data_IF_685117521473
#
_entry.id   IF_685117521473
#
_cell.length_a   1.000
_cell.length_b   1.000
_cell.length_c   1.000
_cell.angle_alpha   90.00
_cell.angle_beta   90.00
_cell.angle_gamma   90.00
#
_symmetry.space_group_name_H-M   'P 1'
#
loop_
_entity.id
_entity.type
_entity.pdbx_description
1 polymer ?
#
# COMPACT_ATOMS: atom_id res chain seq x y z
N UNK A 1 -39.65 -23.06 11.75
CA UNK A 1 -39.33 -22.71 10.47
C UNK A 1 -37.76 -23.66 9.65
N UNK A 2 -38.06 -24.33 9.64
CA UNK A 2 -37.27 -25.26 8.80
C UNK A 2 -35.86 -24.33 8.50
N UNK A 3 -34.74 -24.48 9.12
CA UNK A 3 -33.55 -23.93 8.08
C UNK A 3 -33.39 -25.22 6.57
N UNK A 4 -33.46 -24.40 6.02
CA UNK A 4 -33.54 -24.72 4.53
C UNK A 4 -31.85 -24.86 4.33
N UNK A 5 -31.34 -26.36 4.41
CA UNK A 5 -29.67 -26.61 4.12
C UNK A 5 -28.76 -25.88 2.68
N UNK A 6 -28.13 -25.03 3.02
CA UNK A 6 -27.64 -23.87 2.56
C UNK A 6 -26.79 -25.00 1.72
N UNK A 7 -26.04 -25.03 0.23
CA UNK A 7 -24.66 -25.56 -0.03
C UNK A 7 -24.08 -24.62 -0.90
N UNK A 8 -22.61 -23.96 -1.18
CA UNK A 8 -22.13 -24.02 -1.59
C UNK A 8 -21.23 -24.37 -3.22
N UNK A 9 -21.38 -23.91 -4.12
CA UNK A 9 -20.68 -24.65 -5.43
C UNK A 9 -19.93 -23.16 -6.13
N UNK A 10 -18.66 -23.98 -6.66
CA UNK A 10 -18.08 -23.01 -7.15
C UNK A 10 -18.25 -22.80 -8.55
N UNK A 11 -18.15 -21.67 -9.58
CA UNK A 11 -18.92 -21.47 -10.56
C UNK A 11 -17.91 -21.96 -11.57
N UNK A 12 -18.20 -23.14 -12.57
CA UNK A 12 -17.66 -23.54 -13.57
C UNK A 12 -16.51 -22.83 -14.73
N UNK A 13 -15.72 -23.07 -15.48
CA UNK A 13 -14.88 -22.00 -15.78
C UNK A 13 -15.57 -21.32 -17.13
N UNK A 14 -16.77 -22.58 -17.57
CA UNK A 14 -17.43 -22.14 -19.03
C UNK A 14 -19.16 -21.24 -18.39
N UNK A 15 -19.35 -21.07 -17.08
CA UNK A 15 -20.29 -20.32 -16.57
C UNK A 15 -20.74 -18.93 -17.23
N UNK A 16 -19.45 -18.63 -17.69
CA UNK A 16 -19.99 -17.64 -18.37
C UNK A 16 -20.23 -16.98 -20.19
N UNK A 17 -20.39 -18.19 -20.17
CA UNK A 17 -21.25 -18.73 -22.01
C UNK A 17 -22.71 -19.00 -21.20
N UNK A 18 -23.75 -18.04 -21.94
CA UNK A 18 -25.02 -18.32 -21.24
C UNK A 18 -25.41 -19.29 -21.43
N UNK A 19 -25.34 -20.59 -22.47
CA UNK A 19 -26.27 -22.03 -22.37
C UNK A 19 -25.85 -22.52 -21.53
N UNK A 20 -24.20 -22.45 -21.29
CA UNK A 20 -23.36 -23.31 -20.18
C UNK A 20 -23.86 -23.29 -19.04
N UNK A 21 -24.09 -21.71 -18.82
CA UNK A 21 -24.56 -21.20 -17.34
C UNK A 21 -26.22 -21.49 -17.26
N UNK A 22 -26.60 -21.75 -17.93
CA UNK A 22 -28.25 -22.08 -18.11
C UNK A 22 -28.34 -23.43 -17.65
N UNK A 23 -27.39 -24.25 -18.51
CA UNK A 23 -27.72 -25.80 -18.39
C UNK A 23 -26.43 -26.42 -17.27
N UNK A 24 -26.00 -25.48 -16.88
CA UNK A 24 -25.54 -26.12 -15.46
C UNK A 24 -26.79 -25.69 -14.30
N UNK A 25 -27.12 -24.51 -14.40
CA UNK A 25 -28.45 -24.38 -13.51
C UNK A 25 -29.56 -25.08 -13.45
N UNK A 26 -29.60 -25.67 -14.42
CA UNK A 26 -30.82 -27.01 -14.95
C UNK A 26 -30.74 -28.05 -14.01
N UNK A 27 -29.24 -28.61 -14.49
CA UNK A 27 -28.38 -29.62 -14.10
C UNK A 27 -28.61 -29.67 -12.13
N UNK A 28 -28.42 -28.57 -11.41
CA UNK A 28 -28.50 -28.85 -10.29
C UNK A 28 -29.85 -28.62 -9.98
N UNK A 29 -30.65 -28.08 -10.51
CA UNK A 29 -32.03 -27.97 -10.39
C UNK A 29 -32.86 -29.58 -10.70
N UNK A 30 -32.61 -30.56 -11.35
CA UNK A 30 -32.88 -31.65 -11.25
C UNK A 30 -32.13 -32.14 -10.28
N UNK A 31 -31.07 -31.92 -9.81
CA UNK A 31 -30.41 -32.66 -7.81
C UNK A 31 -31.20 -32.01 -7.25
N UNK A 32 -31.98 -31.56 -7.10
CA UNK A 32 -33.01 -30.77 -5.89
C UNK A 32 -32.05 -29.71 -5.33
N UNK A 33 -31.25 -28.86 -6.30
CA UNK A 33 -30.69 -28.00 -6.06
C UNK A 33 -30.75 -26.27 -6.06
N UNK A 34 -31.73 -25.33 -5.79
CA UNK A 34 -32.03 -24.46 -6.36
C UNK A 34 -31.00 -23.13 -6.06
N UNK A 35 -31.15 -22.57 -7.21
CA UNK A 35 -30.25 -21.31 -7.03
C UNK A 35 -30.67 -19.87 -5.93
N UNK A 36 -30.47 -19.37 -5.06
CA UNK A 36 -30.41 -18.99 -4.27
C UNK A 36 -29.46 -17.37 -4.41
N UNK A 37 -28.50 -17.55 -4.58
CA UNK A 37 -27.83 -16.66 -4.85
C UNK A 37 -26.26 -16.57 -5.92
N UNK A 38 -25.70 -16.24 -6.35
CA UNK A 38 -24.47 -15.89 -7.40
C UNK A 38 -23.78 -14.38 -6.89
N UNK A 39 -22.45 -15.21 -5.91
CA UNK A 39 -21.19 -14.50 -5.86
C UNK A 39 -20.30 -14.57 -6.92
N UNK A 40 -19.14 -14.10 -6.72
CA UNK A 40 -17.95 -14.14 -7.46
C UNK A 40 -17.86 -14.93 -8.14
N UNK A 41 -17.08 -16.01 -7.33
CA UNK A 41 -16.91 -17.36 -7.47
C UNK A 41 -17.67 -18.27 -7.19
N UNK A 42 -18.93 -18.29 -6.53
CA UNK A 42 -19.48 -19.21 -5.81
C UNK A 42 -21.13 -18.85 -6.30
N UNK A 43 -21.70 -20.12 -6.40
CA UNK A 43 -23.29 -20.28 -6.69
C UNK A 43 -24.05 -20.93 -4.82
N UNK A 44 -24.54 -20.00 -4.30
CA UNK A 44 -25.41 -20.38 -3.27
C UNK A 44 -26.80 -21.13 -3.38
N UNK A 45 -26.91 -22.64 -3.47
CA UNK A 45 -28.26 -23.37 -3.79
C UNK A 45 -28.88 -23.71 -2.34
N UNK A 46 -30.25 -23.80 -2.50
CA UNK A 46 -31.29 -24.32 -1.12
C UNK A 46 -31.61 -25.46 -1.63
N UNK A 47 -31.34 -26.30 -0.93
CA UNK A 47 -32.12 -27.75 -1.08
C UNK A 47 -33.32 -28.17 -1.29
N UNK A 48 -33.96 -28.94 -1.71
CA UNK A 48 -34.78 -28.90 -2.27
C UNK A 48 -35.96 -30.26 -3.07
N UNK A 49 -37.04 -30.41 -3.63
CA UNK A 49 -36.98 -31.62 -4.21
C UNK A 49 -36.89 -31.36 -5.64
N UNK A 50 -36.15 -32.89 -6.24
CA UNK A 50 -35.81 -32.78 -7.37
C UNK A 50 -36.83 -31.99 -8.47
N UNK A 51 -36.50 -31.06 -9.25
CA UNK A 51 -37.45 -30.46 -10.40
C UNK A 51 -36.76 -30.14 -11.72
N UNK A 52 -37.63 -30.09 -12.61
CA UNK A 52 -37.14 -30.05 -14.08
C UNK A 52 -37.41 -28.59 -14.45
N UNK A 53 -36.53 -27.85 -13.91
CA UNK A 53 -36.88 -26.15 -14.00
C UNK A 53 -35.41 -25.64 -15.19
N UNK A 54 -36.51 -25.00 -15.41
CA UNK A 54 -35.65 -24.39 -16.86
C UNK A 54 -35.14 -22.98 -16.04
N UNK A 55 -33.99 -22.41 -16.91
CA UNK A 55 -33.08 -21.06 -16.28
C UNK A 55 -32.63 -20.45 -17.70
N UNK A 56 -33.20 -19.06 -17.84
CA UNK A 56 -32.51 -17.84 -18.28
C UNK A 56 -31.66 -16.69 -17.53
N UNK A 57 -30.95 -16.56 -18.75
CA UNK A 57 -30.00 -15.15 -18.25
C UNK A 57 -30.36 -13.85 -19.28
N UNK A 58 -30.95 -12.95 -19.04
CA UNK A 58 -31.62 -11.40 -19.16
C UNK A 58 -30.79 -10.30 -18.84
N UNK A 59 -29.90 -9.99 -19.84
CA UNK A 59 -29.29 -8.37 -19.29
C UNK A 59 -30.39 -7.42 -19.08
N UNK A 60 -30.14 -6.93 -17.74
CA UNK A 60 -30.64 -5.46 -16.98
C UNK A 60 -30.42 -4.66 -17.60
N UNK A 61 -31.27 -3.34 -17.90
CA UNK A 61 -31.30 -2.30 -18.32
C UNK A 61 -30.93 -1.37 -17.44
N UNK A 62 -29.66 -0.56 -17.31
CA UNK A 62 -28.65 -0.16 -16.59
C UNK A 62 -29.37 1.87 -16.31
N UNK A 63 -30.64 2.11 -17.38
CA UNK A 63 -31.14 3.13 -16.69
C UNK A 63 -32.35 3.11 -16.93
N UNK A 64 -32.97 2.04 -16.32
CA UNK A 64 -34.48 1.51 -15.69
C UNK A 64 -34.23 2.15 -13.85
N UNK A 65 -34.72 3.28 -13.77
CA UNK A 65 -34.71 3.20 -11.89
C UNK A 65 -35.54 2.25 -11.49
N UNK A 66 -35.93 1.14 -11.92
CA UNK A 66 -36.64 0.31 -11.37
C UNK A 66 -35.56 -1.09 -10.56
N UNK A 67 -35.45 -1.63 -9.24
CA UNK A 67 -34.62 -2.63 -8.94
C UNK A 67 -34.48 -3.81 -9.76
N UNK A 68 -33.59 -4.99 -9.43
CA UNK A 68 -33.63 -6.17 -10.19
C UNK A 68 -35.05 -6.87 -9.99
N UNK A 69 -35.51 -7.17 -8.89
CA UNK A 69 -36.60 -7.50 -8.42
C UNK A 69 -37.95 -7.48 -9.67
N UNK A 70 -37.83 -6.08 -9.50
CA UNK A 70 -38.84 -5.13 -10.38
C UNK A 70 -38.88 -5.75 -11.86
N UNK A 71 -37.68 -5.17 -12.23
CA UNK A 71 -37.08 -5.41 -14.01
C UNK A 71 -37.91 -7.03 -14.11
N UNK A 72 -37.27 -8.14 -13.15
CA UNK A 72 -37.31 -9.30 -13.37
C UNK A 72 -38.81 -9.58 -13.04
N UNK A 73 -39.30 -8.62 -12.34
CA UNK A 73 -40.76 -9.32 -12.29
C UNK A 73 -41.57 -8.72 -13.23
N UNK A 74 -41.08 -7.99 -14.27
CA UNK A 74 -42.47 -8.03 -15.77
C UNK A 74 -41.82 -9.31 -16.64
N UNK A 75 -41.05 -10.38 -16.37
CA UNK A 75 -41.41 -11.65 -17.07
C UNK A 75 -42.48 -12.40 -16.11
N UNK A 76 -42.91 -12.05 -14.94
CA UNK A 76 -43.38 -13.49 -14.55
C UNK A 76 -45.25 -13.42 -15.32
N UNK A 77 -45.35 -12.84 -15.86
CA UNK A 77 -46.35 -12.76 -17.17
C UNK A 77 -46.18 -13.88 -18.03
N UNK A 78 -44.51 -14.26 -18.08
CA UNK A 78 -44.81 -15.30 -19.19
C UNK A 78 -44.22 -16.54 -18.13
N UNK A 79 -44.56 -16.44 -16.97
CA UNK A 79 -43.84 -17.48 -16.51
C UNK A 79 -42.57 -17.97 -15.73
N UNK A 80 -41.77 -16.95 -15.64
CA UNK A 80 -40.50 -16.80 -15.26
C UNK A 80 -40.66 -15.99 -13.79
N UNK A 81 -39.92 -16.31 -12.91
CA UNK A 81 -39.54 -15.74 -11.93
C UNK A 81 -38.14 -15.30 -11.31
N UNK A 82 -38.22 -14.32 -10.87
CA UNK A 82 -36.57 -13.43 -10.94
C UNK A 82 -36.10 -14.38 -9.01
N UNK A 83 -34.70 -15.05 -9.18
CA UNK A 83 -34.02 -15.82 -8.55
C UNK A 83 -33.06 -14.65 -8.13
N UNK A 84 -32.19 -14.02 -8.88
CA UNK A 84 -31.37 -13.59 -8.36
C UNK A 84 -30.18 -12.91 -9.64
N UNK A 85 -29.20 -12.10 -9.38
CA UNK A 85 -28.59 -11.25 -10.40
C UNK A 85 -26.95 -11.08 -10.00
N UNK A 86 -26.24 -11.07 -11.56
CA UNK A 86 -24.97 -11.11 -11.38
C UNK A 86 -24.61 -9.81 -11.71
N UNK A 87 -23.95 -9.41 -11.13
CA UNK A 87 -23.36 -7.74 -10.96
C UNK A 87 -24.06 -6.55 -11.22
N UNK A 88 -25.37 -6.81 -11.09
CA UNK A 88 -26.73 -6.01 -11.15
C UNK A 88 -26.31 -5.53 -12.96
N UNK A 89 -26.35 -6.36 -13.65
CA UNK A 89 -25.96 -6.40 -15.41
C UNK A 89 -26.75 -7.34 -15.48
N UNK A 90 -27.07 -8.91 -15.61
CA UNK A 90 -27.66 -10.20 -15.86
C UNK A 90 -28.76 -10.24 -14.77
N UNK A 91 -29.57 -10.51 -14.96
CA UNK A 91 -31.15 -11.29 -14.08
C UNK A 91 -31.10 -12.46 -14.68
N UNK A 92 -31.18 -13.83 -13.66
CA UNK A 92 -30.99 -14.60 -13.57
C UNK A 92 -32.41 -15.04 -13.41
N UNK A 93 -33.29 -15.73 -14.37
CA UNK A 93 -34.44 -15.96 -14.32
C UNK A 93 -34.85 -17.40 -13.81
N UNK A 94 -35.97 -17.70 -13.10
CA UNK A 94 -36.32 -19.61 -13.18
C UNK A 94 -37.66 -19.99 -13.85
N UNK A 95 -37.91 -20.83 -14.49
CA UNK A 95 -39.11 -20.88 -14.71
C UNK A 95 -39.54 -22.77 -14.55
N UNK A 96 -40.62 -23.32 -14.91
CA UNK A 96 -41.23 -24.66 -14.99
C UNK A 96 -40.85 -25.03 -16.61
N UNK A 97 -39.97 -26.11 -16.43
CA UNK A 97 -39.95 -26.57 -18.19
C UNK A 97 -41.05 -26.93 -18.85
N UNK A 98 -41.54 -26.27 -19.96
CA UNK A 98 -42.54 -26.65 -20.88
C UNK A 98 -43.98 -25.55 -20.13
N UNK A 99 -43.42 -24.46 -19.53
CA UNK A 99 -44.98 -23.50 -19.14
C UNK A 99 -44.14 -22.10 -19.14
N UNK A 100 -43.11 -21.84 -19.34
CA UNK A 100 -42.50 -20.70 -19.79
C UNK A 100 -42.05 -20.39 -21.18
N UNK A 101 -42.61 -19.48 -21.86
CA UNK A 101 -42.34 -19.36 -23.17
C UNK A 101 -40.90 -18.50 -23.00
N UNK A 102 -40.30 -18.90 -23.93
CA UNK A 102 -38.66 -18.73 -24.43
C UNK A 102 -39.34 -17.30 -25.06
N UNK A 103 -39.08 -16.13 -24.17
CA UNK A 103 -39.21 -14.90 -24.59
C UNK A 103 -37.91 -14.60 -25.57
N UNK A 104 -38.19 -13.86 -26.91
CA UNK A 104 -37.36 -12.90 -27.61
C UNK A 104 -37.42 -11.92 -26.27
N UNK A 105 -35.87 -11.39 -26.67
CA UNK A 105 -35.54 -10.53 -25.55
C UNK A 105 -36.33 -9.34 -25.88
N UNK A 106 -37.30 -8.36 -24.97
CA UNK A 106 -38.19 -7.36 -25.08
C UNK A 106 -37.60 -6.25 -25.47
N UNK A 107 -36.11 -6.27 -25.31
CA UNK A 107 -34.77 -4.31 -24.45
C UNK A 107 -34.05 -4.78 -25.90
N UNK A 108 -33.86 -4.00 -26.82
CA UNK A 108 -33.47 -4.02 -27.86
C UNK A 108 -31.44 -4.04 -27.67
N UNK A 109 -30.76 -4.12 -29.22
CA UNK A 109 -29.45 -3.92 -29.08
C UNK A 109 -28.64 -3.02 -27.92
N UNK A 110 -29.70 -1.79 -27.68
CA UNK A 110 -29.23 -0.58 -26.90
C UNK A 110 -28.51 -0.93 -25.76
N UNK A 111 -29.00 -1.79 -25.29
CA UNK A 111 -28.76 -2.45 -23.28
C UNK A 111 -27.75 -2.86 -23.83
N UNK A 112 -27.14 -3.92 -24.36
CA UNK A 112 -25.59 -4.46 -24.95
C UNK A 112 -24.93 -3.65 -24.89
N UNK A 113 -24.73 -2.75 -25.92
CA UNK A 113 -24.05 -1.06 -25.97
C UNK A 113 -24.17 -0.38 -24.58
N UNK A 114 -24.59 -0.32 -24.07
CA UNK A 114 -24.93 0.61 -22.65
C UNK A 114 -24.25 -0.25 -21.63
N UNK A 115 -24.08 -1.41 -21.92
CA UNK A 115 -23.54 -2.44 -20.57
C UNK A 115 -22.39 -2.84 -21.26
N UNK A 116 -22.38 -2.85 -22.03
CA UNK A 116 -20.61 -2.76 -22.53
C UNK A 116 -19.89 -1.46 -22.30
N UNK A 117 -20.55 -0.58 -22.58
CA UNK A 117 -19.90 1.11 -22.32
C UNK A 117 -19.86 1.27 -20.95
N UNK A 118 -20.80 0.97 -19.84
CA UNK A 118 -20.05 0.90 -18.76
C UNK A 118 -19.38 0.06 -17.88
N UNK A 119 -19.34 -1.16 -18.75
CA UNK A 119 -17.75 -2.28 -18.40
C UNK A 119 -16.88 -1.78 -19.12
N UNK A 120 -16.59 -0.56 -19.99
CA UNK A 120 -15.30 -0.66 -20.43
C UNK A 120 -14.74 0.68 -19.24
N UNK A 121 -15.24 1.65 -19.02
CA UNK A 121 -15.30 2.42 -18.11
C UNK A 121 -14.40 1.80 -16.79
N UNK A 122 -14.33 0.26 -16.24
CA UNK A 122 -14.16 -0.11 -15.17
C UNK A 122 -12.47 -0.33 -15.13
N UNK A 123 -12.59 -0.66 -17.04
CA UNK A 123 -10.74 -1.01 -17.34
C UNK A 123 -9.96 0.03 -16.73
N UNK A 124 -10.40 1.47 -16.72
CA UNK A 124 -9.53 2.84 -16.28
C UNK A 124 -9.49 2.49 -14.20
N UNK A 125 -10.02 1.82 -13.79
CA UNK A 125 -10.02 1.67 -12.20
C UNK A 125 -8.57 0.69 -12.19
N UNK A 126 -7.96 0.05 -13.02
CA UNK A 126 -6.99 -0.41 -12.66
C UNK A 126 -5.76 0.29 -12.70
N UNK A 127 -5.98 1.39 -13.15
CA UNK A 127 -4.67 2.65 -12.65
C UNK A 127 -5.39 3.41 -11.69
N UNK A 128 -6.36 3.58 -11.28
CA UNK A 128 -6.65 4.27 -10.09
C UNK A 128 -5.74 4.15 -8.71
N UNK A 129 -5.50 3.08 -8.14
CA UNK A 129 -4.24 2.80 -7.52
C UNK A 129 -2.51 3.48 -7.88
N UNK A 130 -2.23 3.17 -8.96
CA UNK A 130 -1.07 3.94 -9.44
C UNK A 130 -1.39 5.37 -9.11
N UNK A 131 -1.96 5.64 -9.99
CA UNK A 131 -2.42 7.07 -9.74
C UNK A 131 -2.61 7.78 -8.81
N UNK A 132 -3.14 7.70 -7.91
CA UNK A 132 -2.90 8.10 -6.42
C UNK A 132 -1.70 8.01 -5.36
N UNK A 133 -1.48 7.20 -5.58
CA UNK A 133 -0.12 6.87 -5.00
C UNK A 133 0.68 7.74 -5.60
N UNK A 134 0.95 7.61 -6.82
CA UNK A 134 1.68 8.40 -7.70
C UNK A 134 1.70 9.85 -7.37
N UNK A 135 0.60 10.36 -7.03
CA UNK A 135 0.04 12.23 -6.70
C UNK A 135 0.77 12.12 -4.82
N UNK A 136 -0.02 10.88 -4.09
CA UNK A 136 0.41 11.11 -3.37
C UNK A 136 2.02 11.54 -3.26
N UNK A 137 2.72 10.84 -3.64
CA UNK A 137 4.19 10.54 -3.78
C UNK A 137 4.39 12.33 -4.14
N UNK A 138 4.17 12.65 -5.40
CA UNK A 138 4.40 13.65 -5.81
C UNK A 138 4.06 15.01 -4.61
N UNK A 139 3.03 15.10 -4.11
CA UNK A 139 2.49 15.58 -3.35
C UNK A 139 3.06 15.70 -1.60
N UNK A 140 3.59 14.27 -1.28
CA UNK A 140 4.71 14.55 -0.27
C UNK A 140 5.62 15.09 -0.32
N UNK A 141 6.26 14.70 -1.33
CA UNK A 141 7.56 15.41 -1.77
C UNK A 141 7.83 17.06 -1.53
N UNK A 142 6.64 17.47 -2.46
CA UNK A 142 6.58 19.10 -2.71
C UNK A 142 6.08 19.51 -1.16
N UNK A 143 4.82 19.20 -0.37
CA UNK A 143 4.03 19.45 0.67
C UNK A 143 4.67 18.86 1.92
N UNK A 144 5.93 18.41 2.09
CA UNK A 144 6.39 17.71 3.15
C UNK A 144 7.83 17.58 3.38
N UNK A 145 7.95 17.87 2.03
CA UNK A 145 9.70 17.15 1.78
C UNK A 145 10.41 16.31 1.74
N UNK A 146 9.41 15.15 1.94
CA UNK A 146 9.78 13.60 2.01
C UNK A 146 10.17 13.17 0.38
N UNK A 147 11.20 12.73 0.40
CA UNK A 147 11.51 12.14 -1.35
C UNK A 147 11.28 10.46 -0.67
N UNK A 148 11.59 9.88 -1.47
CA UNK A 148 11.33 8.39 -2.06
C UNK A 148 12.81 7.60 -1.05
N UNK A 149 13.90 8.56 -1.18
CA UNK A 149 14.97 7.85 -0.55
C UNK A 149 14.91 8.09 0.63
N UNK A 150 14.64 8.76 1.16
CA UNK A 150 14.20 9.83 2.81
C UNK A 150 13.19 8.38 3.54
N UNK A 151 12.11 8.10 2.34
CA UNK A 151 11.13 7.51 2.92
C UNK A 151 11.90 5.73 2.98
N UNK A 152 12.28 5.37 2.11
CA UNK A 152 13.05 4.28 1.90
C UNK A 152 14.38 4.31 3.07
N UNK A 153 15.78 5.13 3.19
CA UNK A 153 16.21 4.79 4.88
C UNK A 153 15.43 4.96 6.01
N UNK A 154 14.97 5.74 6.10
CA UNK A 154 14.22 5.64 7.33
C UNK A 154 13.13 4.11 7.65
N UNK A 155 12.93 3.58 6.53
CA UNK A 155 12.35 2.28 6.70
C UNK A 155 10.72 2.72 6.48
N UNK A 156 10.39 3.32 5.65
CA UNK A 156 8.75 3.68 5.71
C UNK A 156 8.18 3.55 4.39
N UNK A 157 9.12 2.95 3.28
CA UNK A 157 8.49 2.31 2.18
C UNK A 157 7.25 1.19 2.35
N UNK A 158 7.74 0.72 3.19
CA UNK A 158 6.75 -0.84 2.91
C UNK A 158 5.19 0.11 3.03
N UNK A 159 4.87 0.72 3.78
CA UNK A 159 3.60 1.33 4.06
C UNK A 159 3.04 1.59 2.22
N UNK A 160 3.97 2.27 1.73
CA UNK A 160 3.47 2.58 0.31
C UNK A 160 3.35 1.37 -0.79
N UNK A 161 3.98 0.23 -0.64
CA UNK A 161 4.32 -0.74 -1.45
C UNK A 161 2.89 -1.69 -1.22
N UNK A 162 2.63 -1.51 0.17
CA UNK A 162 1.31 -2.75 0.86
C UNK A 162 0.53 -1.83 0.51
N UNK A 163 0.08 -0.18 0.58
CA UNK A 163 -0.80 -0.01 0.27
C UNK A 163 -0.99 0.03 -1.43
N UNK A 164 -0.21 0.33 -1.96
CA UNK A 164 -0.17 -0.16 -3.54
C UNK A 164 -0.93 -1.30 -4.13
N UNK A 165 0.05 -2.50 -3.45
CA UNK A 165 -0.33 -3.61 -3.39
C UNK A 165 -1.39 -4.12 -3.24
N UNK A 166 -1.96 -3.79 -1.95
CA UNK A 166 -3.19 -4.58 -1.59
C UNK A 166 -4.85 -4.01 -2.32
N UNK A 167 -4.37 -2.27 -2.70
CA UNK A 167 -5.45 -1.48 -3.35
C UNK A 167 -5.45 -2.15 -5.49
N UNK A 168 -4.26 -2.35 -5.71
CA UNK A 168 -3.55 -2.62 -6.90
C UNK A 168 -4.60 -4.39 -7.55
N UNK A 169 -3.91 -5.01 -6.65
CA UNK A 169 -4.69 -6.50 -6.68
C UNK A 169 -6.63 -6.36 -6.43
N UNK A 170 -7.06 -5.32 -5.42
CA UNK A 170 -8.28 -5.31 -5.62
C UNK A 170 -9.06 -5.32 -6.98
N UNK A 171 -8.50 -4.15 -7.26
CA UNK A 171 -8.72 -3.26 -8.56
C UNK A 171 -8.62 -4.65 -9.86
N UNK A 172 -7.43 -5.24 -9.34
CA UNK A 172 -6.98 -6.45 -10.63
C UNK A 172 -8.25 -7.24 -10.73
N UNK A 173 -8.87 -7.95 -9.38
CA UNK A 173 -9.72 -9.09 -8.76
C UNK A 173 -11.26 -8.52 -10.02
N UNK A 174 -11.53 -7.23 -9.55
CA UNK A 174 -12.96 -6.01 -10.02
C UNK A 174 -12.30 -5.98 -11.39
N UNK A 175 -11.35 -5.80 -12.33
CA UNK A 175 -11.14 -5.86 -13.42
C UNK A 175 -11.54 -7.34 -14.73
N UNK A 176 -10.58 -8.50 -13.32
CA UNK A 176 -11.12 -9.47 -14.44
C UNK A 176 -12.56 -10.22 -14.62
N UNK A 177 -13.26 -9.67 -13.31
CA UNK A 177 -14.50 -10.09 -13.11
C UNK A 177 -15.60 -9.36 -14.43
N UNK A 178 -15.28 -8.09 -14.69
CA UNK A 178 -15.60 -7.27 -15.98
C UNK A 178 -15.39 -7.35 -16.93
N UNK A 179 -14.46 -8.22 -16.98
CA UNK A 179 -13.99 -9.15 -18.44
C UNK A 179 -14.86 -10.49 -18.64
N UNK A 180 -15.30 -11.24 -17.73
CA UNK A 180 -16.20 -11.97 -17.54
C UNK A 180 -17.85 -12.02 -18.15
N UNK A 181 -17.88 -10.89 -16.88
CA UNK A 181 -19.13 -10.51 -17.73
C UNK A 181 -19.42 -9.69 -19.27
N UNK A 182 -18.34 -9.24 -19.01
CA UNK A 182 -18.37 -8.37 -20.81
C UNK A 182 -18.58 -9.55 -21.89
N UNK A 183 -17.71 -10.55 -21.77
CA UNK A 183 -17.55 -12.00 -22.43
C UNK A 183 -19.30 -12.69 -22.81
N UNK A 184 -19.60 -13.10 -21.27
CA UNK A 184 -21.21 -13.47 -21.45
C UNK A 184 -22.37 -12.95 -22.14
N UNK A 185 -22.29 -11.06 -22.11
CA UNK A 185 -22.99 -10.42 -22.52
C UNK A 185 -22.74 -10.20 -24.17
N UNK A 186 -21.24 -10.11 -24.43
CA UNK A 186 -21.14 -10.47 -26.22
C UNK A 186 -21.68 -11.73 -27.15
N UNK A 187 -21.52 -12.85 -26.20
CA UNK A 187 -22.45 -14.15 -26.39
C UNK A 187 -24.15 -13.67 -26.23
N UNK A 188 -24.25 -13.52 -25.25
CA UNK A 188 -25.84 -13.00 -25.26
C UNK A 188 -26.20 -12.34 -26.51
N UNK A 189 -25.66 -10.66 -26.74
CA UNK A 189 -25.73 -10.37 -28.18
C UNK A 189 -25.72 -10.69 -29.38
N UNK A 190 -24.90 -11.52 -29.40
CA UNK A 190 -24.46 -12.58 -30.64
C UNK A 190 -25.44 -13.67 -30.61
N UNK A 191 -26.17 -14.13 -29.39
CA UNK A 191 -27.27 -15.45 -29.58
C UNK A 191 -28.97 -14.24 -30.02
N UNK A 192 -28.91 -13.51 -29.49
CA UNK A 192 -29.88 -12.36 -29.88
C UNK A 192 -29.73 -11.90 -31.17
N UNK A 193 -28.44 -11.84 -31.56
CA UNK A 193 -28.65 -11.27 -33.37
C UNK A 193 -29.04 -12.74 -33.97
N UNK A 194 -28.41 -13.36 -33.57
CA UNK A 194 -28.84 -15.09 -34.63
C UNK A 194 -30.23 -15.11 -34.49
N UNK A 195 -30.99 -14.93 -33.57
CA UNK A 195 -32.63 -15.15 -33.46
C UNK A 195 -32.99 -14.26 -34.23
N UNK A 196 -32.98 -13.15 -33.96
CA UNK A 196 -33.47 -12.36 -34.78
C UNK A 196 -33.56 -12.11 -36.37
N UNK A 197 -32.11 -12.80 -36.87
CA UNK A 197 -32.26 -13.08 -38.30
C UNK A 197 -33.01 -14.35 -38.57
N UNK A 198 -33.48 -15.29 -38.06
CA UNK A 198 -34.57 -15.88 -38.11
C UNK A 198 -33.47 -17.53 -38.61
N UNK A 199 -32.53 -17.20 -37.55
CA UNK A 199 -31.91 -18.75 -37.89
C UNK A 199 -31.07 -18.85 -39.34
N UNK A 200 -30.75 -18.12 -40.34
CA UNK A 200 -30.23 -17.99 -41.01
C UNK A 200 -28.40 -17.81 -41.02
N UNK A 201 -27.25 -18.68 -41.28
CA UNK A 201 -26.28 -19.05 -41.16
C UNK A 201 -25.45 -17.81 -41.55
N UNK A 202 -25.23 -16.81 -40.88
CA UNK A 202 -24.04 -16.07 -40.61
C UNK A 202 -23.00 -16.31 -41.68
N UNK A 203 -23.00 -15.68 -42.80
CA UNK A 203 -21.39 -15.48 -44.03
C UNK A 203 -20.64 -14.89 -43.10
N UNK A 204 -19.72 -15.87 -42.09
CA UNK A 204 -18.69 -15.46 -41.34
C UNK A 204 -17.66 -14.33 -42.31
N UNK A 205 -17.83 -13.54 -43.21
CA UNK A 205 -17.20 -12.57 -44.20
C UNK A 205 -17.00 -11.51 -43.29
N UNK A 206 -17.88 -11.18 -42.78
CA UNK A 206 -17.93 -9.50 -42.18
C UNK A 206 -16.95 -9.38 -40.58
N UNK A 207 -16.20 -10.79 -40.55
CA UNK A 207 -15.76 -10.58 -39.26
C UNK A 207 -14.30 -10.66 -38.90
N UNK A 208 -13.60 -11.36 -40.07
CA UNK A 208 -12.15 -11.73 -40.08
C UNK A 208 -11.38 -10.10 -39.97
N UNK A 209 -11.42 -9.32 -40.61
CA UNK A 209 -10.88 -8.18 -40.36
C UNK A 209 -10.79 -7.86 -39.14
N UNK A 210 -12.38 -7.54 -38.56
CA UNK A 210 -12.75 -6.75 -37.08
C UNK A 210 -11.92 -7.89 -36.11
N UNK A 211 -11.81 -9.01 -36.12
CA UNK A 211 -11.25 -10.28 -35.47
C UNK A 211 -9.95 -10.31 -35.23
N UNK A 212 -9.30 -10.20 -36.14
CA UNK A 212 -7.58 -10.33 -35.94
C UNK A 212 -7.17 -9.41 -35.32
N UNK A 213 -7.79 -7.67 -35.38
CA UNK A 213 -6.84 -6.79 -34.62
C UNK A 213 -7.58 -6.78 -33.43
N UNK A 214 -8.87 -7.09 -32.96
CA UNK A 214 -9.64 -6.97 -31.38
C UNK A 214 -8.69 -8.57 -30.74
N UNK A 215 -8.35 -9.68 -31.67
CA UNK A 215 -7.47 -10.90 -30.89
C UNK A 215 -6.46 -10.22 -30.38
N UNK A 216 -5.88 -9.33 -31.35
CA UNK A 216 -4.34 -8.37 -30.98
C UNK A 216 -4.45 -7.97 -29.50
N UNK A 217 -5.05 -7.16 -29.77
CA UNK A 217 -4.93 -6.11 -28.68
C UNK A 217 -6.05 -6.46 -27.72
N UNK A 218 -7.00 -7.61 -27.20
CA UNK A 218 -7.29 -8.56 -25.95
C UNK A 218 -5.87 -9.31 -25.83
N UNK A 219 -5.10 -10.03 -26.64
CA UNK A 219 -3.64 -10.25 -25.95
C UNK A 219 -2.88 -9.68 -25.30
N UNK A 220 -2.39 -8.78 -25.39
CA UNK A 220 -1.95 -7.10 -25.58
C UNK A 220 -2.67 -7.16 -23.68
N UNK A 221 -3.85 -6.90 -23.90
CA UNK A 221 -4.83 -6.36 -23.01
C UNK A 221 -4.12 -7.49 -21.71
N UNK A 222 -4.42 -9.02 -22.39
CA UNK A 222 -4.09 -10.26 -21.03
C UNK A 222 -3.18 -9.59 -20.41
N UNK A 223 -1.64 -10.12 -21.31
CA UNK A 223 -0.43 -9.47 -20.48
C UNK A 223 -0.18 -8.47 -20.07
N UNK A 224 -0.70 -6.82 -20.38
CA UNK A 224 -0.79 -6.18 -19.55
C UNK A 224 -1.28 -6.77 -18.00
N UNK A 225 -2.44 -7.48 -17.94
CA UNK A 225 -3.20 -7.29 -17.26
C UNK A 225 -2.70 -8.38 -15.97
N UNK A 226 -1.64 -9.52 -16.48
CA UNK A 226 -0.45 -10.41 -15.87
C UNK A 226 0.39 -10.00 -15.44
N UNK A 227 1.08 -8.45 -16.08
CA UNK A 227 2.20 -7.76 -15.55
C UNK A 227 1.95 -6.90 -14.54
N UNK A 228 0.35 -6.43 -14.34
CA UNK A 228 0.46 -5.72 -13.35
C UNK A 228 -0.21 -6.49 -12.55
N UNK A 229 -0.77 -7.64 -12.27
CA UNK A 229 -0.82 -8.38 -11.45
C UNK A 229 0.01 -9.04 -10.36
N UNK A 230 1.38 -9.24 -11.36
CA UNK A 230 2.46 -9.52 -10.71
C UNK A 230 2.84 -8.37 -9.94
N UNK A 231 3.24 -7.23 -10.66
CA UNK A 231 3.53 -5.77 -10.14
C UNK A 231 3.17 -6.17 -8.67
N UNK A 232 1.76 -5.97 -8.61
CA UNK A 232 0.85 -5.54 -7.22
C UNK A 232 1.46 -6.83 -6.76
N UNK A 233 1.21 -8.05 -7.08
CA UNK A 233 1.94 -9.07 -5.73
C UNK A 233 2.82 -9.09 -4.95
N UNK A 234 4.04 -8.33 -5.88
CA UNK A 234 5.59 -8.21 -5.31
C UNK A 234 5.50 -6.94 -4.52
N UNK A 235 4.73 -5.56 -4.86
CA UNK A 235 4.42 -5.03 -4.18
C UNK A 235 4.00 -5.08 -2.51
N UNK A 236 3.07 -5.96 -2.75
CA UNK A 236 2.32 -6.50 -1.58
C UNK A 236 3.32 -7.24 -0.84
N UNK A 237 4.09 -8.39 -1.35
CA UNK A 237 4.88 -9.24 -0.44
C UNK A 237 6.10 -8.16 0.36
N UNK A 238 6.69 -7.16 -0.62
CA UNK A 238 7.53 -6.12 -0.52
C UNK A 238 6.75 -5.46 1.09
N UNK A 239 5.92 -4.79 1.11
CA UNK A 239 4.60 -4.52 1.72
C UNK A 239 4.97 -5.07 3.23
N UNK A 240 4.32 -6.46 3.34
CA UNK A 240 4.16 -7.38 4.25
C UNK A 240 6.14 -7.30 4.92
N UNK A 241 6.75 -7.68 4.07
CA UNK A 241 8.25 -8.00 4.14
C UNK A 241 8.58 -6.98 5.45
N UNK A 242 8.43 -5.35 5.12
CA UNK A 242 8.96 -4.15 5.51
C UNK A 242 7.89 -3.90 6.55
N UNK A 243 7.11 -3.81 6.62
CA UNK A 243 6.20 -4.35 7.61
C UNK A 243 6.23 -4.84 8.80
N UNK A 244 6.54 -6.01 8.95
CA UNK A 244 7.45 -7.25 9.57
C UNK A 244 8.35 -7.18 10.17
N UNK A 245 9.32 -6.36 9.31
CA UNK A 245 10.80 -5.74 9.72
C UNK A 245 10.62 -4.69 10.41
N UNK A 246 9.98 -3.63 10.53
CA UNK A 246 9.85 -2.41 11.29
C UNK A 246 8.47 -2.95 12.70
N UNK A 247 8.19 -3.88 12.46
CA UNK A 247 7.81 -4.44 13.67
C UNK A 247 8.40 -4.68 15.22
N UNK A 248 9.53 -5.81 14.38
CA UNK A 248 10.47 -6.86 14.98
C UNK A 248 11.32 -5.70 15.49
N UNK A 249 11.94 -4.84 14.01
CA UNK A 249 12.91 -3.93 14.64
C UNK A 249 12.71 -2.75 15.87
N UNK A 250 10.95 -2.33 16.12
CA UNK A 250 10.14 -1.62 16.89
C UNK A 250 10.48 -2.20 18.60
N UNK A 251 10.30 -3.69 18.73
CA UNK A 251 10.30 -4.46 19.72
C UNK A 251 12.25 -4.35 20.77
N UNK A 252 12.66 -3.97 19.62
CA UNK A 252 14.19 -4.45 20.53
C UNK A 252 14.90 -3.26 20.97
N UNK A 253 14.75 -2.22 21.51
CA UNK A 253 15.34 -0.97 21.36
C UNK A 253 14.15 0.31 22.25
N UNK A 254 14.51 -0.03 23.36
CA UNK A 254 14.11 1.26 24.50
C UNK A 254 15.50 1.54 25.47
N UNK A 255 15.49 2.17 25.72
CA UNK A 255 16.14 2.81 26.84
C UNK A 255 15.25 3.99 27.70
N UNK A 256 16.22 2.91 29.15
CA UNK A 256 15.39 3.95 30.23
C UNK A 256 16.58 4.67 31.29
N UNK A 257 16.64 5.52 31.65
CA UNK A 257 17.82 6.25 32.51
C UNK A 257 18.23 7.73 32.17
N UNK A 258 18.53 8.03 33.15
CA UNK A 258 19.71 9.78 33.70
C UNK A 258 20.95 9.42 33.17
N UNK A 259 21.16 10.00 32.01
CA UNK A 259 22.75 10.17 31.20
C UNK A 259 23.41 10.42 32.23
N UNK A 260 23.04 10.60 33.29
CA UNK A 260 24.72 11.26 34.32
C UNK A 260 24.80 9.56 35.23
N UNK A 261 23.14 8.65 35.01
CA UNK A 261 23.40 7.49 36.03
C UNK A 261 24.32 6.10 34.46
N UNK A 262 24.50 6.56 33.80
CA UNK A 262 25.12 5.64 32.45
C UNK A 262 26.55 6.16 32.87
N UNK A 263 26.87 7.47 32.67
CA UNK A 263 28.29 7.47 32.94
C UNK A 263 29.16 6.90 34.22
N UNK A 264 28.36 7.07 35.18
CA UNK A 264 28.72 5.89 36.34
C UNK A 264 28.69 4.35 36.47
N UNK A 265 27.79 3.98 36.06
CA UNK A 265 27.37 2.27 36.30
C UNK A 265 27.90 1.90 35.12
N UNK A 266 28.74 2.66 33.91
CA UNK A 266 28.67 2.12 32.23
C UNK A 266 27.28 1.60 31.72
N UNK A 267 27.16 0.49 30.51
CA UNK A 267 26.45 0.35 29.87
C UNK A 267 26.03 -1.17 30.28
N UNK A 268 24.31 -1.83 30.98
CA UNK A 268 23.90 -3.07 31.09
C UNK A 268 23.70 -3.64 29.51
N UNK A 269 24.35 -4.55 29.59
CA UNK A 269 23.85 -5.14 27.98
C UNK A 269 22.44 -5.88 28.10
N UNK A 270 21.58 -5.16 27.39
CA UNK A 270 20.12 -5.44 27.32
C UNK A 270 19.44 -3.94 26.99
N UNK A 271 20.01 -2.87 27.95
CA UNK A 271 19.01 -1.98 27.66
C UNK A 271 18.83 -1.07 26.26
N UNK A 272 19.79 -0.83 25.10
CA UNK A 272 19.36 -0.63 24.31
C UNK A 272 20.14 -1.13 22.62
N UNK A 273 20.75 -2.42 22.77
CA UNK A 273 21.41 -3.15 21.82
C UNK A 273 21.22 -4.32 21.88
N UNK A 274 20.75 -5.24 21.14
CA UNK A 274 20.86 -6.69 21.52
C UNK A 274 22.32 -7.31 21.50
N UNK A 275 22.43 -8.45 22.46
CA UNK A 275 23.61 -9.09 22.06
C UNK A 275 24.27 -9.42 20.71
N UNK A 276 23.29 -9.64 19.93
CA UNK A 276 23.29 -9.55 18.16
C UNK A 276 23.87 -8.88 17.81
N UNK A 277 23.37 -7.33 18.06
CA UNK A 277 23.70 -6.07 17.37
C UNK A 277 25.17 -5.81 17.89
N UNK A 278 25.15 -5.62 19.08
CA UNK A 278 26.93 -5.63 19.73
C UNK A 278 27.87 -6.71 19.19
N UNK A 279 27.59 -7.82 18.98
CA UNK A 279 28.33 -8.94 18.02
C UNK A 279 28.76 -8.68 16.82
N UNK A 280 27.90 -7.89 15.72
CA UNK A 280 28.29 -7.39 14.36
C UNK A 280 28.26 -5.98 14.61
N UNK A 281 28.52 -4.92 15.51
CA UNK A 281 28.95 -3.73 15.46
C UNK A 281 29.69 -3.72 17.27
N UNK A 282 30.53 -3.82 17.40
CA UNK A 282 31.73 -3.84 18.59
C UNK A 282 31.83 -2.31 19.15
N UNK A 283 31.95 -1.39 18.21
CA UNK A 283 31.77 -0.13 18.96
C UNK A 283 30.83 0.49 19.09
N UNK A 284 29.74 -0.06 19.05
CA UNK A 284 28.98 0.52 20.05
C UNK A 284 28.94 0.29 21.56
N UNK A 285 29.78 -0.98 21.85
CA UNK A 285 29.81 -0.74 23.53
C UNK A 285 30.16 -0.06 24.07
N UNK A 286 31.00 0.76 23.41
CA UNK A 286 31.85 1.89 24.34
C UNK A 286 31.33 2.90 24.10
N UNK A 287 30.57 3.32 23.04
CA UNK A 287 29.98 4.56 22.95
C UNK A 287 28.37 4.97 23.44
N UNK A 288 28.11 5.70 24.20
CA UNK A 288 27.38 6.56 24.65
C UNK A 288 25.87 6.55 24.09
N UNK A 289 25.13 6.29 24.88
CA UNK A 289 23.70 6.34 24.47
C UNK A 289 22.88 7.78 23.75
N UNK A 290 23.84 8.78 24.22
CA UNK A 290 23.53 10.10 23.70
C UNK A 290 24.28 10.01 22.43
N UNK A 291 25.16 9.27 21.84
CA UNK A 291 25.87 9.26 20.60
C UNK A 291 27.36 10.48 21.00
N UNK A 292 26.77 11.99 21.16
CA UNK A 292 27.42 13.20 21.55
C UNK A 292 26.55 13.23 22.60
N UNK A 293 27.13 13.34 24.01
CA UNK A 293 26.43 13.77 24.90
C UNK A 293 25.98 15.15 25.11
N UNK A 294 25.02 15.95 24.94
CA UNK A 294 24.28 17.43 25.71
C UNK A 294 25.43 17.85 26.33
N UNK A 295 26.43 17.64 27.29
CA UNK A 295 27.05 18.48 28.30
C UNK A 295 28.56 18.46 27.39
N UNK A 296 28.34 17.74 26.28
CA UNK A 296 29.90 17.96 25.02
C UNK A 296 29.62 19.46 23.87
N UNK A 297 28.57 19.91 24.11
CA UNK A 297 28.08 20.67 23.39
C UNK A 297 28.13 22.20 23.83
N UNK A 298 26.59 21.55 25.12
CA UNK A 298 26.51 22.96 26.03
C UNK A 298 27.22 22.26 27.08
N UNK A 299 28.63 23.67 27.41
CA UNK A 299 29.16 23.52 28.31
C UNK A 299 28.67 24.85 29.53
N UNK A 300 28.39 23.83 29.99
CA UNK A 300 27.43 24.52 31.80
C UNK A 300 27.67 23.19 32.52
N UNK A 301 28.74 24.11 33.51
CA UNK A 301 28.60 22.64 35.13
C UNK A 301 27.41 22.59 35.80
N UNK A 302 26.41 23.74 35.68
CA UNK A 302 24.47 23.07 36.36
C UNK A 302 24.18 22.72 35.54
N UNK A 303 24.40 22.57 34.11
CA UNK A 303 23.66 21.47 33.04
C UNK A 303 23.33 19.94 33.93
N UNK A 304 21.68 19.99 34.41
CA UNK A 304 20.40 18.87 34.09
C UNK A 304 20.76 18.64 32.67
N UNK A 305 20.78 17.05 32.25
CA UNK A 305 20.41 17.01 31.07
C UNK A 305 19.48 15.46 31.12
N UNK A 306 18.64 14.95 30.30
CA UNK A 306 18.12 13.61 30.16
C UNK A 306 18.41 13.31 28.85
N UNK A 307 18.82 11.83 28.01
CA UNK A 307 18.17 11.30 27.09
C UNK A 307 17.16 11.00 27.09
N UNK A 308 16.21 11.20 25.78
CA UNK A 308 14.61 10.91 26.00
C UNK A 308 14.83 9.26 24.90
N UNK A 309 14.39 8.42 25.57
CA UNK A 309 13.89 7.31 25.10
C UNK A 309 12.12 6.85 24.97
N UNK A 310 11.84 6.59 23.25
CA UNK A 310 10.65 6.25 23.31
C UNK A 310 9.76 5.29 23.67
N UNK A 311 9.14 5.47 24.72
CA UNK A 311 8.14 4.28 25.68
C UNK A 311 7.19 5.11 25.82
N UNK A 312 5.89 5.11 24.74
CA UNK A 312 4.55 4.64 25.73
C UNK A 312 4.03 5.81 26.19
N UNK A 313 3.07 6.47 27.14
CA UNK A 313 2.22 7.33 27.16
C UNK A 313 3.42 8.16 28.29
N UNK A 314 3.81 7.68 28.88
CA UNK A 314 4.32 9.24 29.51
C UNK A 314 5.76 9.16 29.06
N UNK A 315 6.13 10.12 28.65
CA UNK A 315 7.60 10.23 27.48
C UNK A 315 8.81 11.11 28.17
N UNK A 316 9.55 10.53 29.07
CA UNK A 316 10.85 11.49 29.24
C UNK A 316 11.87 11.46 28.73
N UNK A 317 12.17 10.74 27.33
CA UNK A 317 13.78 10.01 26.85
C UNK A 317 13.14 9.39 25.51
N UNK A 318 14.45 9.65 24.58
CA UNK A 318 14.03 9.01 23.40
C UNK A 318 15.68 8.65 22.92
N UNK A 319 16.19 7.53 22.86
CA UNK A 319 16.86 7.03 21.76
C UNK A 319 16.88 5.93 21.17
N UNK A 320 16.72 6.03 19.65
CA UNK A 320 16.53 4.45 19.17
C UNK A 320 17.85 4.27 18.46
N UNK A 321 17.57 2.75 18.02
CA UNK A 321 18.52 2.34 16.80
C UNK A 321 18.37 1.28 16.25
N UNK A 322 17.85 1.77 14.46
CA UNK A 322 17.04 0.92 14.02
C UNK A 322 17.73 0.31 12.89
N UNK A 323 17.13 -0.31 11.71
CA UNK A 323 17.77 -0.66 10.60
C UNK A 323 16.77 -0.90 9.63
N UNK A 324 17.30 -0.03 8.10
CA UNK A 324 16.65 -0.08 6.96
C UNK A 324 17.22 -1.67 5.88
N UNK A 325 16.87 -1.46 4.95
CA UNK A 325 17.23 -2.06 3.90
C UNK A 325 18.72 -1.58 3.32
N UNK A 326 18.38 -0.05 2.95
CA UNK A 326 19.36 0.69 2.91
C UNK A 326 20.39 1.88 3.62
N UNK A 327 20.00 1.63 5.10
CA UNK A 327 20.79 2.13 5.63
C UNK A 327 20.19 0.81 7.09
N UNK A 328 21.43 -0.29 7.02
CA UNK A 328 21.29 -1.15 7.66
C UNK A 328 22.08 -0.55 9.62
N UNK A 329 22.51 0.28 9.44
CA UNK A 329 22.32 1.22 11.02
C UNK A 329 21.82 2.20 11.08
N UNK A 330 20.89 3.16 12.19
CA UNK A 330 20.54 4.35 12.30
C UNK A 330 20.09 4.11 13.61
N UNK A 331 20.80 5.27 13.93
CA UNK A 331 20.41 5.51 15.20
C UNK A 331 19.53 7.51 15.50
N UNK A 332 18.68 7.37 15.96
CA UNK A 332 18.21 8.67 16.57
C UNK A 332 18.09 8.71 18.25
N UNK A 333 18.72 10.03 18.25
CA UNK A 333 18.69 10.38 19.81
C UNK A 333 18.19 11.62 20.05
N UNK A 334 17.44 11.79 21.81
CA UNK A 334 17.14 13.19 21.66
C UNK A 334 17.43 13.52 22.88
N UNK A 335 17.69 14.81 23.66
CA UNK A 335 18.48 15.28 24.62
C UNK A 335 17.76 16.54 24.93
N UNK A 336 17.74 16.57 26.08
CA UNK A 336 16.89 17.69 26.57
C UNK A 336 17.77 18.39 27.90
N UNK A 337 18.13 19.23 28.06
CA UNK A 337 18.52 20.10 29.18
C UNK A 337 18.20 21.05 29.92
N UNK A 338 18.53 21.56 31.31
CA UNK A 338 18.13 22.04 32.03
C UNK A 338 19.13 23.42 32.77
N UNK A 339 19.19 24.47 32.56
CA UNK A 339 20.14 24.74 34.03
C UNK A 339 19.52 25.81 34.47
N UNK A 340 20.53 26.78 35.14
CA UNK A 340 19.74 28.08 36.09
C UNK A 340 20.57 28.61 35.80
N UNK A 341 20.51 29.99 35.36
CA UNK A 341 21.20 31.52 34.78
C UNK A 341 20.41 32.10 35.60
N UNK A 342 21.26 33.01 37.43
CA UNK A 342 20.77 33.61 38.18
C UNK A 342 19.33 32.96 38.69
N UNK A 343 18.42 33.94 38.11
CA UNK A 343 16.53 33.98 38.38
C UNK A 343 16.09 33.29 37.32
N UNK A 344 16.63 32.90 36.15
CA UNK A 344 16.04 32.33 34.90
C UNK A 344 16.28 30.92 34.71
N UNK A 345 15.42 30.20 34.27
CA UNK A 345 15.86 29.22 33.99
C UNK A 345 16.22 28.86 32.62
N UNK A 346 17.39 28.61 32.20
CA UNK A 346 17.27 28.08 30.44
C UNK A 346 17.40 26.37 30.34
N UNK A 347 17.10 26.60 28.61
CA UNK A 347 16.65 25.19 28.35
C UNK A 347 17.41 24.64 27.11
N UNK A 348 18.34 23.69 26.86
CA UNK A 348 18.76 23.17 25.38
C UNK A 348 17.91 22.00 25.12
N UNK A 349 17.72 21.66 23.68
CA UNK A 349 17.96 20.56 23.35
C UNK A 349 18.86 20.11 22.19
N UNK A 350 19.21 18.79 22.09
CA UNK A 350 19.77 18.24 20.79
C UNK A 350 19.68 17.05 21.00
N UNK A 351 19.14 16.85 19.28
CA UNK A 351 18.29 16.08 18.55
C UNK A 351 19.51 15.18 17.63
N UNK A 352 20.43 14.07 17.81
CA UNK A 352 21.29 13.96 16.48
C UNK A 352 20.41 12.21 15.98
N UNK A 353 20.41 12.77 14.26
CA UNK A 353 20.24 11.42 13.54
C UNK A 353 21.95 10.65 12.68
N UNK A 354 21.57 9.81 12.94
CA UNK A 354 23.01 8.69 12.37
C UNK A 354 22.61 7.61 11.16
N UNK A 355 23.24 7.59 10.29
CA UNK A 355 22.93 6.55 9.56
C UNK A 355 23.90 5.97 8.81
N UNK A 356 24.27 4.64 8.51
CA UNK A 356 25.55 4.13 8.13
C UNK A 356 24.53 3.59 6.39
N UNK A 357 24.70 4.34 5.37
CA UNK A 357 24.00 3.20 4.12
C UNK A 357 24.66 2.79 3.87
N UNK A 358 24.18 1.69 2.62
CA UNK A 358 24.84 0.75 1.72
C UNK A 358 25.80 1.19 1.01
N UNK A 359 26.15 2.43 0.83
CA UNK A 359 27.38 2.85 -0.15
C UNK A 359 27.22 4.25 -0.19
N UNK A 360 28.65 4.44 -0.47
CA UNK A 360 28.63 6.18 -0.41
C UNK A 360 28.19 7.00 -1.43
N UNK A 361 27.54 6.55 -2.48
CA UNK A 361 26.86 6.99 -3.59
C UNK A 361 25.37 7.18 -2.70
N UNK A 362 24.94 6.45 -2.51
CA UNK A 362 23.49 6.29 -1.80
C UNK A 362 23.28 7.07 -0.29
N UNK A 363 24.27 7.01 0.06
CA UNK A 363 24.90 8.39 1.05
C UNK A 363 25.03 9.81 0.66
N UNK A 364 25.10 10.27 -0.30
CA UNK A 364 25.33 11.35 -1.34
C UNK A 364 24.12 11.92 -1.36
N UNK A 365 23.17 11.19 -2.04
CA UNK A 365 22.28 11.34 -2.85
C UNK A 365 20.98 11.87 -1.10
N UNK A 366 21.32 10.57 -0.04
CA UNK A 366 20.79 10.53 0.72
C UNK A 366 20.30 11.81 1.65
N UNK A 367 21.94 12.37 1.71
CA UNK A 367 22.41 13.83 2.54
C UNK A 367 21.65 14.66 1.78
N UNK A 368 21.56 14.99 0.78
CA UNK A 368 21.32 16.18 -0.21
C UNK A 368 19.33 15.82 -0.08
N UNK A 369 18.76 14.86 0.05
CA UNK A 369 17.83 14.69 0.71
C UNK A 369 16.93 14.97 1.92
N UNK A 370 18.21 14.53 2.70
CA UNK A 370 17.53 14.90 4.26
C UNK A 370 17.67 16.45 4.58
N UNK A 371 18.98 16.93 3.89
CA UNK A 371 19.00 18.88 4.06
C UNK A 371 17.57 19.08 3.24
N UNK A 372 17.10 18.69 2.22
CA UNK A 372 15.88 19.32 1.57
C UNK A 372 14.70 19.19 2.21
N UNK A 373 14.94 18.12 3.46
CA UNK A 373 13.73 17.80 3.88
C UNK A 373 13.26 18.80 4.90
N UNK A 374 14.57 18.89 5.80
CA UNK A 374 14.77 19.83 6.72
C UNK A 374 15.09 21.22 6.43
N UNK A 375 15.76 21.89 5.54
CA UNK A 375 15.02 22.63 4.97
C UNK A 375 13.90 23.05 4.30
N UNK A 376 13.15 22.87 4.40
CA UNK A 376 11.53 22.58 3.64
C UNK A 376 10.94 23.68 4.35
N UNK A 377 10.57 23.24 5.71
CA UNK A 377 10.46 23.59 6.71
C UNK A 377 10.92 24.67 7.45
N UNK A 378 11.66 25.52 6.89
CA UNK A 378 12.57 26.52 7.65
C UNK A 378 12.41 27.76 6.55
N UNK A 379 11.83 28.54 6.21
CA UNK A 379 11.80 29.77 4.76
C UNK A 379 12.94 30.48 5.37
N UNK A 380 13.85 30.73 4.54
CA UNK A 380 15.08 31.74 5.48
C UNK A 380 15.64 31.41 5.80
N UNK A 381 16.01 29.83 5.66
CA UNK A 381 17.66 28.97 5.86
C UNK A 381 18.00 29.02 4.88
N UNK A 382 18.93 29.59 5.18
CA UNK A 382 20.40 30.14 3.86
C UNK A 382 21.45 28.78 4.50
N UNK A 383 21.96 27.49 4.25
CA UNK A 383 22.95 26.71 4.84
C UNK A 383 23.88 27.27 4.30
N UNK A 384 25.01 27.46 5.11
CA UNK A 384 26.49 27.70 5.11
C UNK A 384 26.95 25.82 4.58
N UNK A 385 27.89 25.82 3.36
CA UNK A 385 28.75 24.94 3.01
C UNK A 385 29.95 25.70 3.75
N UNK A 386 30.40 24.14 4.35
CA UNK A 386 32.04 24.35 5.36
C UNK A 386 32.60 23.22 4.70
N UNK A 387 34.06 23.80 4.05
CA UNK A 387 35.51 22.75 3.78
C UNK A 387 35.63 22.39 5.16
N UNK A 388 35.60 21.18 5.33
CA UNK A 388 36.57 20.13 6.26
C UNK A 388 37.20 19.23 5.75
N UNK A 389 38.74 19.55 6.56
CA UNK A 389 39.18 18.06 6.55
C UNK A 389 39.07 16.80 6.54
N UNK A 390 37.93 16.03 7.01
CA UNK A 390 37.55 15.72 8.13
C UNK A 390 36.42 15.18 6.47
N UNK A 391 35.26 15.72 7.16
CA UNK A 391 34.09 15.21 6.18
C UNK A 391 34.56 15.74 4.63
N UNK A 392 33.45 14.79 4.00
CA UNK A 392 33.40 15.19 2.40
C UNK A 392 32.65 15.77 2.02
N UNK A 393 31.31 16.12 2.72
CA UNK A 393 30.33 17.20 2.50
C UNK A 393 29.84 17.38 4.30
N UNK A 394 29.80 18.92 4.20
CA UNK A 394 29.43 19.45 5.51
C UNK A 394 28.79 20.75 5.01
N UNK A 395 27.55 20.80 5.96
CA UNK A 395 26.51 22.06 6.15
C UNK A 395 26.31 22.42 7.06
N UNK A 396 26.62 23.99 7.71
CA UNK A 396 26.13 23.86 8.70
C UNK A 396 24.88 25.47 9.01
N UNK A 397 24.66 25.80 9.68
CA UNK A 397 23.48 26.84 10.10
C UNK A 397 23.77 26.91 11.75
N UNK A 398 24.12 28.40 11.86
CA UNK A 398 24.29 28.40 13.41
C UNK A 398 23.85 29.94 13.48
N UNK A 399 21.73 30.34 13.43
CA UNK A 399 22.02 31.61 13.52
C UNK A 399 20.54 31.04 14.17
N UNK A 400 20.26 31.06 15.51
CA UNK A 400 19.17 31.12 16.29
C UNK A 400 18.56 29.56 16.94
N UNK A 401 18.52 28.82 15.70
CA UNK A 401 17.94 27.58 15.68
C UNK A 401 19.46 27.20 14.56
N UNK A 402 20.10 26.00 15.43
CA UNK A 402 21.47 25.37 14.85
C UNK A 402 21.06 23.84 14.27
N UNK A 403 21.92 23.62 13.03
CA UNK A 403 21.73 22.53 12.15
C UNK A 403 22.89 22.11 11.49
N UNK A 404 23.73 20.81 12.24
CA UNK A 404 24.36 20.15 10.72
C UNK A 404 23.95 18.81 10.32
N UNK A 405 25.00 19.49 9.03
CA UNK A 405 24.48 17.72 8.49
C UNK A 405 25.67 17.71 7.70
N UNK A 406 26.31 16.53 8.46
CA UNK A 406 27.70 15.76 7.63
C UNK A 406 27.58 14.38 7.06
N UNK A 407 28.76 14.27 6.22
CA UNK A 407 29.01 12.82 5.86
C UNK A 407 29.97 12.79 5.67
N UNK A 408 30.27 11.12 5.58
CA UNK A 408 31.83 10.79 5.60
C UNK A 408 31.82 9.13 5.01
N UNK A 409 32.06 9.34 3.78
CA UNK A 409 31.77 7.81 3.51
C UNK A 409 30.42 7.69 2.88
N UNK A 410 29.69 6.30 3.66
CA UNK A 410 29.10 5.59 3.61
C UNK A 410 28.13 6.40 4.50
N UNK A 411 28.34 7.23 6.11
CA UNK A 411 27.72 7.72 7.04
C UNK A 411 27.47 9.08 7.05
N UNK A 412 26.47 9.45 7.20
CA UNK A 412 25.68 10.71 7.79
C UNK A 412 25.23 10.95 8.74
N UNK A 413 25.59 11.66 9.35
CA UNK A 413 24.61 12.24 10.90
C UNK A 413 24.06 13.88 10.35
N UNK A 414 23.36 14.12 11.43
CA UNK A 414 22.29 15.05 11.45
C UNK A 414 22.25 15.41 12.31
N UNK A 415 22.75 16.98 12.92
CA UNK A 415 22.36 17.27 14.32
C UNK A 415 21.26 18.47 14.36
N UNK A 416 20.11 18.90 15.41
CA UNK A 416 19.65 19.84 15.54
C UNK A 416 19.73 20.52 16.87
N UNK A 417 19.83 21.70 17.30
CA UNK A 417 20.27 21.99 18.77
C UNK A 417 19.72 23.17 18.66
N UNK A 418 19.34 23.46 19.73
CA UNK A 418 18.12 24.78 20.52
C UNK A 418 19.38 25.17 21.73
N UNK A 419 20.24 25.82 21.74
CA UNK A 419 21.16 26.14 23.04
C UNK A 419 21.81 27.66 22.44
N UNK A 420 22.88 27.87 23.29
CA UNK A 420 23.60 29.16 23.07
C UNK A 420 24.79 29.46 22.44
N UNK A 421 25.17 27.77 22.63
CA UNK A 421 26.64 27.10 21.62
C UNK A 421 26.43 27.01 20.37
N UNK A 422 27.78 27.07 19.18
CA UNK A 422 27.45 27.18 18.03
C UNK A 422 28.15 25.69 17.51
N UNK A 423 27.71 25.44 16.50
CA UNK A 423 27.98 23.49 16.78
C UNK A 423 29.05 23.86 15.91
N UNK A 424 29.19 24.96 15.28
CA UNK A 424 30.85 24.44 14.34
C UNK A 424 32.15 24.67 15.06
N UNK A 425 31.72 25.08 16.28
CA UNK A 425 33.20 25.39 17.59
C UNK A 425 32.85 23.77 18.21
N UNK A 426 32.32 22.75 17.87
CA UNK A 426 32.09 21.62 18.24
C UNK A 426 32.23 20.01 17.31
N UNK A 427 32.50 20.30 16.07
CA UNK A 427 32.81 19.73 15.12
C UNK A 427 34.08 18.49 15.35
N UNK A 428 34.55 18.37 16.24
CA UNK A 428 35.79 17.66 16.74
C UNK A 428 34.89 16.28 17.00
N UNK A 429 33.91 16.90 18.14
CA UNK A 429 32.85 15.96 18.67
C UNK A 429 31.98 14.98 18.07
N UNK A 430 31.72 15.55 16.51
CA UNK A 430 31.10 14.95 15.52
C UNK A 430 32.20 14.26 14.74
N UNK A 431 33.12 14.40 14.45
CA UNK A 431 34.23 13.43 13.93
C UNK A 431 34.48 12.54 14.56
N UNK A 432 34.55 12.68 16.29
CA UNK A 432 35.25 11.43 16.68
C UNK A 432 34.07 10.30 17.16
N UNK A 433 32.28 10.73 16.98
CA UNK A 433 31.21 10.01 16.80
C UNK A 433 31.43 9.22 15.69
N UNK A 434 31.63 9.91 14.52
CA UNK A 434 31.57 9.20 13.17
C UNK A 434 32.47 8.34 13.06
N UNK A 435 33.87 8.79 13.23
CA UNK A 435 34.90 7.73 13.83
C UNK A 435 34.79 6.93 14.20
N UNK A 436 34.19 6.60 15.44
CA UNK A 436 33.74 5.71 16.45
C UNK A 436 33.24 4.79 15.77
N UNK A 437 31.75 5.42 15.28
CA UNK A 437 30.65 4.71 14.65
C UNK A 437 30.93 3.62 13.04
N UNK A 438 32.15 4.06 12.48
CA UNK A 438 32.79 3.82 11.28
C UNK A 438 33.45 2.48 11.58
N UNK A 439 34.58 2.78 12.33
CA UNK A 439 35.52 1.53 13.40
C UNK A 439 35.03 -0.47 13.02
N UNK A 440 33.60 0.19 12.78
CA UNK A 440 33.21 -1.58 12.97
C UNK A 440 32.83 -2.44 11.98
#
# INVERSE_FOLDING_TARGET
MDKKQKVRFRLPEDFYLPEKAEGWLEEKAAEGLFLQSLGRKWAVFIKGEPEEAAYMLVPMDPDDMKGPAEQGGEYKKFGWEYVTQLRRMVLVLRGSRGQCERIQELKGQSIYEKLLRKLKGSAWGLFTPFIFWLIWLVASSYLMGYGMLLLAVKGYCWVVFLGMGLCGLSQASSWQEARLVQRLLREMEIRFKKELRGGGEIKAQDNKDSGEITSGLAKAADILYRVMLTFFAVCTVFGLLGGINAAVSRKKMVLTGNAAAYEEDGWKEGDFRTASFLKKHPAWKTLSPALIPLNKIQQNEELEYRVYTYKGKNQDSYSLVTGSLLAPVQAEVMQYGKWKEGRNSRESTLKLEYYQTLTPKLASAFFKELGRYYMHWYKGWVPEKVESSYFDELVIHDRGLHYLFARKGNQVIFAYYIGDEMLTDHLPEFEQAVETLGGG
#
